data_IF_248038415133
#
_entry.id   IF_248038415133
#
_cell.length_a   1.000
_cell.length_b   1.000
_cell.length_c   1.000
_cell.angle_alpha   90.00
_cell.angle_beta   90.00
_cell.angle_gamma   90.00
#
_symmetry.space_group_name_H-M   'P 1'
#
loop_
_entity.id
_entity.type
_entity.pdbx_description
1 polymer ?
#
# COMPACT_ATOMS: atom_id res chain seq x y z
N UNK A 1 12.86 -3.48 24.47
CA UNK A 1 11.47 -3.50 24.74
C UNK A 1 10.35 -4.76 25.03
N UNK A 2 10.09 -5.36 23.67
CA UNK A 2 8.98 -6.27 23.22
C UNK A 2 9.56 -8.14 24.32
N UNK A 3 10.75 -7.99 23.29
CA UNK A 3 11.42 -9.12 24.00
C UNK A 3 11.83 -9.32 25.50
N UNK A 4 11.59 -8.39 26.17
CA UNK A 4 11.38 -8.18 27.24
C UNK A 4 10.01 -8.33 28.66
N UNK A 5 9.09 -7.63 27.63
CA UNK A 5 7.71 -7.23 28.22
C UNK A 5 7.40 -8.06 27.87
N UNK A 6 7.16 -8.56 25.98
CA UNK A 6 6.07 -9.77 25.67
C UNK A 6 6.06 -11.37 26.96
N UNK A 7 7.35 -11.54 27.02
CA UNK A 7 7.41 -12.79 27.77
C UNK A 7 6.53 -12.62 29.09
N UNK A 8 5.99 -11.68 29.29
CA UNK A 8 5.79 -11.22 31.39
C UNK A 8 4.46 -11.29 31.37
N UNK A 9 3.53 -11.59 32.21
CA UNK A 9 2.35 -11.46 32.33
C UNK A 9 1.71 -10.19 32.90
N UNK A 10 0.93 -9.75 32.57
CA UNK A 10 -0.01 -8.41 33.15
C UNK A 10 0.25 -7.71 34.32
N UNK A 11 0.49 -8.75 35.08
CA UNK A 11 0.58 -8.35 36.69
C UNK A 11 1.96 -8.51 37.00
N UNK A 12 2.86 -8.65 36.50
CA UNK A 12 4.56 -9.09 36.78
C UNK A 12 4.81 -7.50 37.68
N UNK A 13 5.69 -7.99 38.38
CA UNK A 13 5.85 -7.24 39.34
C UNK A 13 6.78 -5.73 38.57
N UNK A 14 6.50 -4.83 38.98
CA UNK A 14 7.31 -3.57 38.26
C UNK A 14 8.68 -3.53 37.90
N UNK A 15 9.46 -4.19 39.04
CA UNK A 15 11.18 -4.59 39.07
C UNK A 15 11.20 -5.31 37.43
N UNK A 16 10.35 -6.43 37.08
CA UNK A 16 11.14 -6.92 35.81
C UNK A 16 10.40 -6.24 34.78
N UNK A 17 9.76 -5.27 34.87
CA UNK A 17 8.69 -5.10 33.36
C UNK A 17 10.07 -3.18 33.66
N UNK A 18 10.05 -2.66 34.62
CA UNK A 18 11.15 -1.41 34.32
C UNK A 18 12.19 -1.71 33.85
N UNK A 19 13.21 -2.40 33.29
CA UNK A 19 14.04 -2.41 32.12
C UNK A 19 13.01 -2.46 30.51
N UNK A 20 12.18 -3.08 30.55
CA UNK A 20 11.43 -3.15 29.33
C UNK A 20 11.06 -1.64 28.99
N UNK A 21 9.97 -1.12 29.85
CA UNK A 21 9.67 0.42 29.97
C UNK A 21 10.95 1.45 29.40
N UNK A 22 11.97 1.23 30.19
CA UNK A 22 13.20 2.25 30.26
C UNK A 22 13.68 2.51 28.65
N UNK A 23 13.43 0.67 28.11
CA UNK A 23 13.62 0.98 26.48
C UNK A 23 12.88 1.37 25.71
N UNK A 24 11.58 1.42 26.10
CA UNK A 24 10.28 2.68 25.67
C UNK A 24 10.66 3.74 25.90
N UNK A 25 10.99 4.06 26.71
CA UNK A 25 11.22 5.65 26.96
C UNK A 25 12.38 6.29 26.41
N UNK A 26 13.16 5.50 26.03
CA UNK A 26 14.73 5.64 25.67
C UNK A 26 14.04 5.67 24.01
N UNK A 27 13.23 4.96 23.13
CA UNK A 27 13.09 4.74 22.04
C UNK A 27 12.16 6.08 21.63
N UNK A 28 10.81 6.25 22.19
CA UNK A 28 10.33 7.49 22.19
C UNK A 28 10.97 8.54 22.29
N UNK A 29 12.09 8.93 23.49
CA UNK A 29 13.17 10.18 23.39
C UNK A 29 14.17 10.09 21.92
N UNK A 30 14.05 9.49 21.09
CA UNK A 30 15.05 8.80 19.93
C UNK A 30 14.26 9.04 18.95
N UNK A 31 12.73 8.86 18.89
CA UNK A 31 11.55 9.26 18.10
C UNK A 31 11.29 10.77 18.29
N UNK A 32 11.57 11.27 19.46
CA UNK A 32 11.22 12.63 19.33
C UNK A 32 12.43 13.44 18.60
N UNK A 33 13.47 13.26 18.82
CA UNK A 33 14.56 13.93 18.60
C UNK A 33 14.68 13.47 17.26
N UNK A 34 14.40 12.42 16.87
CA UNK A 34 14.32 12.43 14.97
C UNK A 34 13.73 13.38 14.58
N UNK A 35 12.59 13.16 15.24
CA UNK A 35 11.24 14.61 14.78
C UNK A 35 11.98 16.10 14.54
N UNK A 36 12.16 15.96 15.68
CA UNK A 36 13.04 17.79 15.65
C UNK A 36 13.98 17.77 14.50
N UNK A 37 14.82 16.57 14.26
CA UNK A 37 16.01 16.82 13.30
C UNK A 37 15.73 16.71 11.40
N UNK A 38 14.00 16.15 11.70
CA UNK A 38 13.59 15.54 10.31
C UNK A 38 12.95 17.12 9.78
N UNK A 39 12.78 18.08 10.72
CA UNK A 39 12.46 19.39 10.27
C UNK A 39 13.40 20.58 10.28
N UNK A 40 14.17 20.24 11.03
CA UNK A 40 15.66 21.05 11.03
C UNK A 40 16.23 21.01 9.28
N UNK A 41 16.19 19.39 8.54
CA UNK A 41 16.73 19.09 7.54
C UNK A 41 15.94 19.53 6.48
N UNK A 42 14.56 19.35 6.36
CA UNK A 42 13.88 19.81 5.74
C UNK A 42 14.01 21.36 5.31
N UNK A 43 13.91 22.43 6.67
CA UNK A 43 13.93 23.33 6.58
C UNK A 43 15.84 24.15 5.82
N UNK A 44 16.50 23.45 6.56
CA UNK A 44 18.17 24.10 5.75
C UNK A 44 17.90 23.52 4.57
N UNK A 45 17.11 22.60 3.82
CA UNK A 45 17.16 22.42 2.31
C UNK A 45 16.45 23.28 1.53
N UNK A 46 14.88 23.14 2.13
CA UNK A 46 14.16 24.32 1.36
C UNK A 46 15.02 26.15 1.29
N UNK A 47 15.82 26.57 2.84
CA UNK A 47 16.54 27.75 2.83
C UNK A 47 17.87 27.90 2.02
N UNK A 48 18.39 26.36 1.27
CA UNK A 48 19.34 26.17 0.22
C UNK A 48 18.84 26.83 -0.70
N UNK A 49 17.50 26.20 -1.57
CA UNK A 49 17.09 26.26 -2.46
C UNK A 49 16.44 27.66 -2.30
N UNK A 50 16.03 28.05 -1.65
CA UNK A 50 15.77 29.79 -1.69
C UNK A 50 16.91 30.31 -2.47
N UNK A 51 18.63 30.34 -1.71
CA UNK A 51 18.95 30.90 -2.06
C UNK A 51 20.08 30.64 -3.31
N UNK A 52 20.05 29.60 -3.43
CA UNK A 52 20.47 28.46 -4.62
C UNK A 52 19.05 27.61 -5.52
N UNK A 53 18.04 28.41 -6.41
CA UNK A 53 16.89 27.28 -7.00
C UNK A 53 17.51 26.67 -7.75
N UNK A 54 18.37 26.63 -8.70
CA UNK A 54 18.88 25.55 -9.29
C UNK A 54 20.06 24.48 -8.94
N UNK A 55 20.18 24.46 -7.62
CA UNK A 55 20.78 23.11 -6.98
C UNK A 55 20.32 21.77 -7.09
N UNK A 56 20.67 20.83 -8.13
CA UNK A 56 19.93 20.17 -8.19
C UNK A 56 20.12 19.09 -7.12
N UNK A 57 21.04 18.74 -6.21
CA UNK A 57 21.00 18.07 -5.09
C UNK A 57 20.18 18.39 -4.16
N UNK A 58 20.21 19.44 -3.65
CA UNK A 58 18.69 20.22 -2.98
C UNK A 58 17.64 19.63 -3.28
N UNK A 59 17.11 20.02 -4.71
CA UNK A 59 15.81 19.62 -5.16
C UNK A 59 16.03 18.01 -4.88
N UNK A 60 16.88 17.34 -5.25
CA UNK A 60 16.97 15.89 -4.96
C UNK A 60 16.66 15.37 -3.66
N UNK A 61 17.24 15.92 -3.12
CA UNK A 61 16.82 15.38 -1.55
C UNK A 61 15.45 15.61 -0.67
N UNK A 62 15.28 17.14 -1.29
CA UNK A 62 13.72 17.33 -1.39
C UNK A 62 12.67 16.58 -1.47
N UNK A 63 12.62 16.08 -3.52
CA UNK A 63 12.06 14.97 -3.78
C UNK A 63 11.94 14.19 -3.12
N UNK A 64 12.95 13.46 -2.19
CA UNK A 64 13.14 12.35 -2.51
C UNK A 64 12.80 12.43 -0.64
N UNK A 65 12.83 13.27 0.03
CA UNK A 65 12.12 13.39 1.43
C UNK A 65 10.53 13.20 1.69
N UNK A 66 9.98 14.15 0.42
CA UNK A 66 8.11 14.32 0.26
C UNK A 66 7.79 12.52 -0.46
N UNK A 67 8.52 12.02 -1.35
CA UNK A 67 7.79 10.93 -2.00
C UNK A 67 8.10 9.61 -0.82
N UNK A 68 8.61 9.64 0.42
CA UNK A 68 9.28 8.85 1.30
C UNK A 68 8.31 8.95 2.38
N UNK A 69 7.74 10.16 2.68
CA UNK A 69 6.45 10.87 3.61
C UNK A 69 5.11 10.26 2.93
N UNK A 70 5.20 10.79 1.50
CA UNK A 70 3.86 9.97 0.82
C UNK A 70 3.83 8.60 0.97
N UNK A 71 4.78 7.90 0.47
CA UNK A 71 4.59 6.49 0.82
C UNK A 71 4.36 5.89 2.49
N UNK A 72 4.73 6.26 3.33
CA UNK A 72 4.38 6.18 4.83
C UNK A 72 2.96 6.69 4.70
N UNK A 73 2.53 8.01 4.93
CA UNK A 73 1.11 8.17 4.33
C UNK A 73 0.08 7.27 3.98
N UNK A 74 0.53 6.88 2.34
CA UNK A 74 -0.52 5.30 1.83
C UNK A 74 -0.27 4.15 2.63
N UNK A 75 0.43 3.97 3.26
CA UNK A 75 0.59 2.65 3.83
C UNK A 75 -0.06 3.10 5.09
N UNK A 76 -0.46 4.23 5.79
CA UNK A 76 -1.33 4.30 6.97
C UNK A 76 -2.70 4.44 6.79
N UNK A 77 -3.13 4.89 5.34
CA UNK A 77 -4.35 5.32 5.12
C UNK A 77 -4.76 6.43 5.42
N UNK A 78 -3.76 7.32 5.40
CA UNK A 78 -3.78 9.12 5.52
C UNK A 78 -4.06 9.56 4.68
N UNK A 79 -4.96 9.92 3.77
CA UNK A 79 -5.24 9.89 2.59
C UNK A 79 -4.97 12.18 2.83
N UNK A 80 -5.17 12.43 3.59
CA UNK A 80 -4.72 13.84 3.91
C UNK A 80 -3.49 14.31 3.74
N UNK A 81 -3.10 13.40 4.35
CA UNK A 81 -1.15 13.60 4.71
C UNK A 81 -0.25 13.64 3.78
N UNK A 82 -1.05 12.47 2.38
CA UNK A 82 -0.84 11.99 1.55
C UNK A 82 -1.29 13.46 0.56
N UNK A 83 -2.34 13.84 0.56
CA UNK A 83 -2.77 14.80 -0.32
C UNK A 83 -1.52 16.19 -0.19
N UNK A 84 -1.29 16.07 1.03
CA UNK A 84 -0.51 17.30 1.11
C UNK A 84 0.99 16.89 0.59
N UNK A 85 1.56 16.07 1.00
CA UNK A 85 3.17 15.66 0.24
C UNK A 85 3.01 15.75 -1.32
N UNK A 86 2.07 15.42 -2.05
CA UNK A 86 1.38 15.57 -3.42
C UNK A 86 1.35 16.80 -3.64
N UNK A 87 0.84 17.74 -3.14
CA UNK A 87 1.02 18.86 -3.46
C UNK A 87 2.70 19.79 -2.91
N UNK A 88 3.27 18.99 -2.06
CA UNK A 88 4.84 20.02 -1.80
C UNK A 88 5.56 19.15 -3.03
N UNK A 89 4.95 17.77 -3.58
CA UNK A 89 5.92 17.41 -4.48
C UNK A 89 5.85 17.63 -5.38
N UNK A 90 4.66 18.32 -6.11
CA UNK A 90 4.30 19.12 -7.36
C UNK A 90 4.56 20.52 -7.50
N UNK A 91 5.14 20.91 -6.43
CA UNK A 91 5.55 22.28 -6.15
C UNK A 91 7.28 22.89 -6.41
N UNK A 92 7.96 21.79 -6.09
CA UNK A 92 9.00 21.63 -5.97
C UNK A 92 9.81 20.59 -7.69
N UNK A 93 8.91 19.94 -7.67
CA UNK A 93 9.49 18.99 -9.13
C UNK A 93 8.05 18.75 -9.88
N UNK A 94 7.65 19.68 -10.73
CA UNK A 94 6.09 19.60 -11.52
C UNK A 94 6.05 18.63 -12.53
N UNK A 95 8.01 18.60 -13.29
CA UNK A 95 8.05 17.76 -14.29
C UNK A 95 8.33 16.32 -14.21
N UNK A 96 9.25 16.11 -13.41
CA UNK A 96 10.15 14.91 -12.93
C UNK A 96 9.08 14.28 -11.74
N UNK A 97 7.99 14.43 -11.32
CA UNK A 97 7.32 13.80 -10.45
C UNK A 97 5.78 13.51 -11.13
N UNK A 98 5.88 13.74 -11.90
CA UNK A 98 4.48 13.35 -12.79
C UNK A 98 4.06 11.82 -13.19
N UNK A 99 4.71 11.39 -13.55
CA UNK A 99 4.82 10.05 -14.02
C UNK A 99 4.84 8.77 -12.55
N UNK A 100 5.91 9.37 -11.81
CA UNK A 100 6.36 8.68 -10.08
C UNK A 100 4.43 9.22 -9.23
N UNK A 101 4.09 10.16 -9.54
CA UNK A 101 2.95 10.38 -8.79
C UNK A 101 1.57 9.99 -9.63
N UNK A 102 1.75 9.71 -10.70
CA UNK A 102 0.11 8.31 -11.53
C UNK A 102 0.60 7.44 -10.76
N UNK A 103 1.77 7.04 -10.53
CA UNK A 103 1.84 5.52 -9.70
C UNK A 103 1.16 4.69 -10.41
N UNK A 104 1.02 3.96 -11.56
CA UNK A 104 0.79 3.14 -12.18
C UNK A 104 1.06 2.03 -11.56
N UNK A 105 0.65 0.46 -11.65
CA UNK A 105 1.53 -0.69 -11.03
C UNK A 105 0.95 -1.51 -11.96
N UNK A 106 1.60 -2.79 -11.47
CA UNK A 106 0.88 -4.21 -11.93
C UNK A 106 0.37 -5.07 -11.55
N UNK A 107 -0.61 -6.38 -12.15
CA UNK A 107 -1.05 -7.34 -11.74
C UNK A 107 -0.82 -8.35 -12.60
N UNK A 108 -0.30 -9.11 -11.52
CA UNK A 108 -0.26 -10.66 -11.82
C UNK A 108 -1.44 -11.61 -11.47
N UNK A 109 -2.10 -12.81 -12.47
CA UNK A 109 -3.72 -13.07 -11.68
C UNK A 109 -3.20 -14.36 -12.61
N UNK A 110 -3.61 -15.17 -12.11
CA UNK A 110 -3.61 -16.80 -12.23
C UNK A 110 -4.32 -17.25 -12.00
N UNK A 111 -5.56 -18.31 -12.58
CA UNK A 111 -6.54 -18.81 -12.19
C UNK A 111 -6.22 -20.42 -12.49
N UNK A 112 -7.04 -21.44 -11.60
CA UNK A 112 -7.00 -22.45 -11.96
C UNK A 112 -8.36 -23.22 -11.69
N UNK A 113 -8.83 -23.55 -13.41
CA UNK A 113 -8.47 -23.73 -14.37
C UNK A 113 -7.98 -22.55 -15.18
N UNK A 114 -7.36 -22.09 -16.30
CA UNK A 114 -6.88 -20.73 -16.91
C UNK A 114 -8.25 -20.49 -17.99
N UNK A 115 -8.40 -19.46 -18.11
CA UNK A 115 -9.12 -18.87 -18.91
C UNK A 115 -10.21 -18.07 -18.39
N UNK A 116 -9.65 -17.71 -17.25
CA UNK A 116 -11.62 -16.92 -16.56
C UNK A 116 -11.88 -15.77 -17.11
N UNK A 117 -12.80 -15.05 -17.45
CA UNK A 117 -13.37 -14.13 -17.56
C UNK A 117 -13.07 -13.01 -16.39
N UNK A 118 -12.43 -11.91 -16.76
CA UNK A 118 -11.79 -11.43 -15.75
C UNK A 118 -12.68 -9.81 -15.48
N UNK A 119 -13.73 -9.40 -14.81
CA UNK A 119 -14.33 -8.31 -14.93
C UNK A 119 -13.59 -7.04 -13.60
N UNK A 120 -13.73 -6.12 -13.83
CA UNK A 120 -12.90 -5.22 -12.88
C UNK A 120 -14.16 -4.04 -12.27
N UNK A 121 -14.02 -3.95 -10.93
CA UNK A 121 -14.75 -2.93 -9.94
C UNK A 121 -13.74 -2.09 -9.19
N UNK A 122 -13.78 -0.79 -9.09
CA UNK A 122 -13.23 0.46 -8.50
C UNK A 122 -14.58 0.58 -7.32
N UNK A 123 -13.88 0.69 -5.99
CA UNK A 123 -14.73 1.44 -5.30
C UNK A 123 -14.73 2.90 -5.17
N UNK A 124 -16.44 3.04 -5.53
CA UNK A 124 -16.65 4.40 -5.34
C UNK A 124 -17.28 5.03 -3.66
N UNK A 125 -17.45 6.12 -3.41
CA UNK A 125 -17.80 7.05 -2.20
C UNK A 125 -19.47 6.90 -2.98
N UNK A 126 -20.55 6.46 -2.16
CA UNK A 126 -21.91 6.83 -2.85
C UNK A 126 -22.64 7.40 -1.23
N UNK A 127 -23.08 7.74 -0.78
CA UNK A 127 -23.21 8.34 0.52
C UNK A 127 -22.52 8.17 1.91
N UNK A 128 -21.35 8.10 1.88
CA UNK A 128 -20.29 7.85 2.56
C UNK A 128 -20.21 6.16 3.30
N UNK A 129 -20.65 5.21 1.83
CA UNK A 129 -20.30 3.83 1.62
C UNK A 129 -19.46 3.51 0.40
N UNK A 130 -18.32 2.52 0.37
CA UNK A 130 -17.91 1.90 -0.65
C UNK A 130 -18.85 1.29 -1.60
N UNK A 131 -19.14 1.56 -2.79
CA UNK A 131 -19.81 0.72 -3.24
C UNK A 131 -18.90 -0.10 -4.87
N UNK A 132 -18.82 -1.03 -5.10
CA UNK A 132 -18.07 -1.60 -6.01
C UNK A 132 -18.83 -1.28 -7.39
N UNK A 133 -17.49 -0.44 -8.14
CA UNK A 133 -18.71 0.02 -9.40
C UNK A 133 -17.59 -0.42 -10.37
N UNK A 134 -18.45 -1.13 -11.47
CA UNK A 134 -17.41 -1.64 -12.96
C UNK A 134 -16.96 -0.61 -13.69
N UNK A 135 -15.83 -0.72 -13.75
CA UNK A 135 -14.64 -0.08 -14.65
C UNK A 135 -14.37 -0.54 -15.73
N UNK A 136 -14.71 -1.55 -16.17
CA UNK A 136 -14.07 -2.37 -17.71
C UNK A 136 -14.22 -4.08 -17.54
N UNK A 137 -14.12 -4.59 -18.38
CA UNK A 137 -13.32 -6.20 -17.56
C UNK A 137 -11.33 -5.89 -18.73
N UNK A 138 -10.75 -7.00 -18.48
CA UNK A 138 -9.67 -7.43 -18.55
C UNK A 138 -9.39 -8.25 -19.20
N UNK A 139 -8.59 -9.01 -19.57
CA UNK A 139 -8.04 -10.13 -20.70
C UNK A 139 -8.41 -11.38 -19.78
N UNK A 140 -8.47 -12.09 -20.69
CA UNK A 140 -9.09 -13.42 -19.69
C UNK A 140 -8.00 -13.78 -18.83
N UNK A 141 -7.87 -15.01 -17.68
CA UNK A 141 -6.64 -15.65 -17.13
C UNK A 141 -5.86 -16.39 -18.02
N UNK A 142 -4.24 -16.08 -17.64
CA UNK A 142 -3.60 -15.44 -17.13
C UNK A 142 -3.22 -14.34 -17.45
N UNK A 143 -3.35 -13.33 -16.47
CA UNK A 143 -2.81 -12.04 -16.56
C UNK A 143 -0.88 -11.84 -16.16
N UNK A 144 0.03 -11.50 -16.85
CA UNK A 144 0.80 -11.39 -16.72
C UNK A 144 1.44 -10.17 -16.55
N UNK A 145 1.93 -9.11 -15.53
CA UNK A 145 2.50 -8.01 -15.99
C UNK A 145 1.52 -7.03 -15.85
N UNK A 146 0.38 -7.23 -16.10
CA UNK A 146 -0.94 -5.92 -17.03
C UNK A 146 -0.58 -5.17 -16.23
N UNK A 147 -0.90 -4.02 -16.84
CA UNK A 147 -0.34 -2.93 -15.88
C UNK A 147 -1.81 -2.36 -15.84
N UNK A 148 -1.65 -1.89 -14.40
CA UNK A 148 -3.39 -1.36 -13.86
C UNK A 148 -3.02 -0.12 -13.13
N UNK A 149 -3.40 1.19 -13.22
CA UNK A 149 -3.76 2.10 -12.20
C UNK A 149 -3.71 2.21 -10.59
N UNK A 150 -3.35 3.16 -9.95
CA UNK A 150 -2.08 2.46 -8.50
C UNK A 150 -4.32 2.60 -7.83
N UNK A 151 -4.62 1.73 -6.89
CA UNK A 151 -6.25 2.06 -6.23
C UNK A 151 -6.39 0.47 -6.19
N UNK A 152 -7.35 0.38 -4.90
CA UNK A 152 -8.14 -0.84 -4.36
C UNK A 152 -9.00 -0.86 -5.31
N UNK A 153 -9.45 -2.59 -6.25
CA UNK A 153 -10.19 -3.25 -6.92
C UNK A 153 -10.65 -4.66 -6.42
N UNK A 154 -11.51 -4.51 -6.69
CA UNK A 154 -12.61 -6.07 -6.62
C UNK A 154 -12.34 -6.66 -8.84
N UNK A 155 -11.61 -8.03 -8.11
CA UNK A 155 -11.93 -8.55 -9.75
C UNK A 155 -12.68 -9.99 -9.33
N UNK A 156 -13.78 -9.64 -10.19
CA UNK A 156 -14.80 -10.82 -10.28
C UNK A 156 -13.91 -11.80 -11.51
N UNK A 157 -14.10 -12.84 -11.30
CA UNK A 157 -13.44 -13.97 -12.15
C UNK A 157 -14.94 -14.83 -12.44
N UNK A 158 -14.77 -14.89 -13.95
CA UNK A 158 -16.10 -15.79 -14.03
C UNK A 158 -15.50 -16.78 -14.75
N UNK A 159 -16.35 -18.12 -14.59
CA UNK A 159 -16.43 -19.42 -16.20
C UNK A 159 -17.18 -20.33 -15.82
N UNK A 160 -17.48 -20.80 -17.58
CA UNK A 160 -18.84 -21.70 -17.48
C UNK A 160 -18.67 -22.82 -16.58
N UNK A 161 -19.95 -23.03 -15.81
CA UNK A 161 -19.51 -24.34 -14.90
C UNK A 161 -19.04 -24.00 -13.68
N UNK A 162 -18.57 -23.26 -13.23
CA UNK A 162 -17.75 -22.50 -11.98
C UNK A 162 -18.36 -21.46 -11.39
N UNK A 163 -18.18 -21.54 -10.00
CA UNK A 163 -18.59 -20.28 -9.49
C UNK A 163 -17.90 -19.46 -9.54
N UNK A 164 -18.69 -17.82 -9.66
CA UNK A 164 -17.69 -16.56 -9.26
C UNK A 164 -17.05 -16.40 -8.59
N UNK A 165 -15.75 -16.12 -8.40
CA UNK A 165 -14.83 -15.81 -7.44
C UNK A 165 -14.13 -14.10 -7.46
N UNK A 166 -14.25 -13.80 -6.20
CA UNK A 166 -13.77 -12.06 -6.26
C UNK A 166 -12.94 -12.21 -4.94
N UNK A 167 -11.95 -11.64 -6.40
CA UNK A 167 -10.33 -11.61 -4.90
C UNK A 167 -10.15 -9.98 -5.18
N UNK A 168 -9.64 -9.08 -3.85
CA UNK A 168 -9.45 -8.11 -3.46
C UNK A 168 -8.15 -7.84 -4.05
N UNK A 169 -7.74 -6.73 -4.71
CA UNK A 169 -6.64 -6.33 -5.14
C UNK A 169 -5.90 -5.26 -5.01
N UNK A 170 -5.11 -4.62 -4.13
CA UNK A 170 -4.30 -3.41 -4.29
C UNK A 170 -3.45 -3.06 -4.99
N UNK A 171 -3.74 -2.59 -5.74
CA UNK A 171 -2.32 -2.01 -6.47
C UNK A 171 -1.83 -0.97 -6.04
N UNK A 172 -0.66 -0.86 -5.45
CA UNK A 172 0.33 0.02 -4.69
C UNK A 172 1.13 1.42 -5.52
N UNK A 173 1.47 2.15 -5.35
CA UNK A 173 2.39 3.10 -6.20
C UNK A 173 3.49 2.11 -6.96
N UNK A 174 3.28 2.09 -7.93
CA UNK A 174 4.61 1.49 -8.79
C UNK A 174 4.99 -0.23 -8.11
N UNK A 175 3.38 -0.45 -7.69
CA UNK A 175 3.42 -2.34 -7.04
C UNK A 175 3.32 -3.15 -8.58
N UNK A 176 3.53 -4.54 -7.88
CA UNK A 176 2.86 -5.50 -8.62
C UNK A 176 2.03 -6.63 -7.81
N UNK A 177 1.31 -6.02 -8.04
CA UNK A 177 0.26 -7.55 -7.15
C UNK A 177 0.48 -8.66 -7.85
N UNK A 178 1.00 -10.20 -6.73
CA UNK A 178 1.37 -11.06 -7.80
C UNK A 178 0.37 -12.51 -7.03
N UNK A 179 -0.47 -11.82 -6.16
CA UNK A 179 -1.09 -13.26 -5.67
C UNK A 179 -0.58 -14.18 -5.26
N UNK A 180 1.04 -13.70 -4.06
CA UNK A 180 1.88 -14.42 -3.47
C UNK A 180 1.22 -14.23 -1.88
N UNK A 181 1.08 -15.32 -1.05
CA UNK A 181 0.46 -15.54 0.29
C UNK A 181 1.81 -15.38 1.02
N UNK A 182 1.23 -14.60 2.15
CA UNK A 182 2.73 -14.74 2.95
C UNK A 182 3.40 -15.70 3.33
N UNK A 183 4.96 -15.38 3.10
CA UNK A 183 5.81 -16.53 3.24
C UNK A 183 6.24 -17.43 1.52
N UNK A 184 5.27 -17.05 1.03
CA UNK A 184 5.87 -17.66 -0.53
C UNK A 184 6.29 -16.99 -1.33
N UNK A 185 6.83 -17.58 -2.89
CA UNK A 185 7.60 -17.28 -3.58
C UNK A 185 7.31 -16.85 -4.95
N UNK A 186 6.04 -17.81 -5.26
CA UNK A 186 5.25 -18.18 -6.43
C UNK A 186 4.02 -17.68 -6.06
N UNK A 187 3.30 -17.07 -7.23
CA UNK A 187 1.78 -16.63 -7.25
C UNK A 187 1.12 -17.99 -7.43
N UNK A 188 0.46 -17.59 -6.05
CA UNK A 188 -0.93 -18.89 -5.96
C UNK A 188 -1.96 -19.18 -7.01
N UNK A 189 -2.27 -19.69 -7.68
CA UNK A 189 -3.12 -19.91 -8.70
C UNK A 189 -4.40 -19.97 -7.97
N UNK A 190 -5.34 -19.00 -8.17
CA UNK A 190 -6.82 -18.81 -7.51
C UNK A 190 -7.15 -19.99 -7.90
N UNK A 191 -7.97 -20.97 -6.96
CA UNK A 191 -8.66 -22.09 -7.54
C UNK A 191 -10.13 -21.40 -7.95
N UNK A 192 -10.59 -22.13 -8.81
CA UNK A 192 -12.19 -21.51 -9.00
C UNK A 192 -13.11 -22.97 -9.04
N UNK A 193 -13.87 -22.70 -7.59
CA UNK A 193 -14.51 -24.01 -7.26
C UNK A 193 -15.75 -24.25 -8.39
N UNK A 194 -16.04 -25.45 -8.54
CA UNK A 194 -17.32 -26.04 -9.72
C UNK A 194 -18.62 -25.35 -8.80
N UNK A 195 -19.35 -24.93 -9.83
CA UNK A 195 -20.75 -24.62 -9.52
C UNK A 195 -21.37 -25.47 -8.93
N UNK A 196 -21.46 -26.33 -8.44
CA UNK A 196 -22.13 -27.50 -7.37
C UNK A 196 -21.24 -27.92 -6.07
N UNK A 197 -19.71 -27.22 -6.12
CA UNK A 197 -18.87 -27.94 -4.80
C UNK A 197 -19.10 -26.75 -3.56
N UNK A 198 -20.21 -25.57 -3.54
CA UNK A 198 -19.99 -25.05 -2.64
C UNK A 198 -21.85 -24.77 -2.07
N UNK A 199 -22.31 -25.26 -1.27
CA UNK A 199 -23.73 -25.12 -0.84
C UNK A 199 -23.90 -23.59 -0.48
N UNK A 200 -25.46 -22.94 -0.75
CA UNK A 200 -25.93 -21.78 -0.45
C UNK A 200 -25.20 -21.34 0.85
N UNK A 201 -24.49 -20.04 1.04
CA UNK A 201 -24.24 -19.30 2.19
C UNK A 201 -22.53 -20.18 2.61
N UNK A 202 -22.02 -20.22 1.79
CA UNK A 202 -20.46 -20.71 2.30
C UNK A 202 -19.35 -19.33 1.38
N UNK A 203 -18.65 -19.09 2.21
CA UNK A 203 -17.62 -18.02 1.24
C UNK A 203 -16.57 -18.85 1.62
N UNK A 204 -15.67 -18.59 0.07
CA UNK A 204 -13.86 -19.24 -0.03
C UNK A 204 -13.60 -18.41 0.71
N UNK A 205 -13.07 -17.87 1.93
CA UNK A 205 -12.25 -16.96 2.75
C UNK A 205 -10.55 -17.68 2.13
#
# INVERSE_FOLDING_TARGET
>A
ARAVLDPLPAYAPLEDKAPGWALEDAAAERLRAARVAEVDYVQAVRAALETAPDLPEARAHLTAWYRRRLLAAEAAGDADAAAEQIALLRSHDPEGSTEWLRGDGRVTLITDPPGAAVRLFCYTEVQRRLVPTPIGDLPPTPLVDHPLPMGSYALELAMPGRLTVTCPVLIERQGHWQGIAPGEQHPHAIWMPPCHAIGDGMAYV
#
